data_IF_119571553046
#
_entry.id   IF_119571553046
#
_cell.length_a   1.000
_cell.length_b   1.000
_cell.length_c   1.000
_cell.angle_alpha   90.00
_cell.angle_beta   90.00
_cell.angle_gamma   90.00
#
_symmetry.space_group_name_H-M   'P 1'
#
loop_
_entity.id
_entity.type
_entity.pdbx_description
1 polymer ?
#
# COMPACT_ATOMS: atom_id res chain seq x y z
N UNK A 1 16.33 10.33 -0.06
CA UNK A 1 17.06 9.64 -1.18
C UNK A 1 15.81 10.27 -1.58
N UNK A 2 16.20 10.90 -3.07
CA UNK A 2 15.19 10.67 -4.41
C UNK A 2 14.61 9.46 -4.48
N UNK A 3 13.40 9.30 -5.64
CA UNK A 3 12.95 8.08 -6.31
C UNK A 3 13.23 8.62 -7.63
N UNK A 4 14.50 7.75 -7.93
CA UNK A 4 15.00 8.15 -9.79
C UNK A 4 14.44 7.88 -10.78
N UNK A 5 13.17 6.38 -10.29
CA UNK A 5 12.67 5.98 -11.70
C UNK A 5 11.12 7.43 -11.52
N UNK A 6 10.12 7.56 -10.50
CA UNK A 6 9.44 8.24 -10.19
C UNK A 6 9.25 9.66 -10.75
N UNK A 7 10.98 9.97 -10.33
CA UNK A 7 10.96 11.27 -10.75
C UNK A 7 11.73 11.36 -12.22
N UNK A 8 11.69 10.41 -13.07
CA UNK A 8 11.34 10.61 -14.74
C UNK A 8 10.61 9.96 -15.08
N UNK A 9 9.21 9.61 -14.17
CA UNK A 9 7.99 9.25 -14.95
C UNK A 9 7.35 10.45 -14.58
N UNK A 10 6.99 11.31 -13.43
CA UNK A 10 6.11 12.00 -13.09
C UNK A 10 7.23 14.06 -12.57
N UNK A 11 6.46 14.71 -12.38
CA UNK A 11 7.31 15.98 -11.41
C UNK A 11 8.36 16.26 -12.25
N UNK A 12 8.92 17.47 -11.66
CA UNK A 12 9.69 18.68 -12.31
C UNK A 12 10.88 17.80 -13.34
N UNK A 13 11.17 16.38 -12.93
CA UNK A 13 12.40 15.91 -13.75
C UNK A 13 11.87 14.88 -14.86
N UNK A 14 10.78 14.97 -15.27
CA UNK A 14 10.24 14.02 -16.05
C UNK A 14 10.83 13.70 -17.38
N UNK A 15 11.06 12.58 -17.73
CA UNK A 15 11.62 12.46 -19.23
C UNK A 15 10.57 12.18 -20.26
N UNK A 16 10.22 12.51 -21.13
CA UNK A 16 9.48 11.99 -21.80
C UNK A 16 9.96 10.64 -22.72
N UNK A 17 11.02 10.70 -22.71
CA UNK A 17 11.45 9.60 -23.45
C UNK A 17 11.85 7.81 -22.99
N UNK A 18 12.03 8.74 -21.15
CA UNK A 18 11.67 7.39 -20.19
C UNK A 18 10.70 5.96 -20.27
N UNK A 19 10.69 5.04 -20.54
CA UNK A 19 9.86 3.64 -20.11
C UNK A 19 10.24 3.20 -18.92
N UNK A 20 9.25 2.59 -17.81
CA UNK A 20 9.60 1.82 -17.09
C UNK A 20 9.30 0.67 -17.14
N UNK A 21 10.57 -0.58 -17.75
CA UNK A 21 10.31 -1.50 -18.25
C UNK A 21 10.50 -2.84 -17.19
N UNK A 22 10.38 -2.32 -15.89
CA UNK A 22 10.60 -3.17 -14.37
C UNK A 22 8.83 -3.92 -14.51
N UNK A 23 8.55 -4.82 -15.09
CA UNK A 23 7.27 -5.79 -15.13
C UNK A 23 7.68 -6.60 -13.84
N UNK A 24 6.34 -6.66 -12.95
CA UNK A 24 6.06 -7.56 -11.78
C UNK A 24 4.74 -8.31 -12.13
N UNK A 25 4.94 -8.84 -10.81
CA UNK A 25 3.47 -9.27 -10.37
C UNK A 25 3.44 -9.48 -9.25
N UNK A 26 1.69 -9.21 -8.72
CA UNK A 26 1.48 -8.58 -7.23
C UNK A 26 -0.05 -9.25 -7.06
N UNK A 27 -0.38 -10.08 -5.57
CA UNK A 27 -1.67 -9.62 -4.82
C UNK A 27 -1.55 -8.44 -4.50
N UNK A 28 -2.62 -7.12 -4.59
CA UNK A 28 -2.89 -6.18 -4.05
C UNK A 28 -4.14 -6.19 -3.20
N UNK A 29 -4.19 -5.70 -2.13
CA UNK A 29 -4.96 -5.46 -1.34
C UNK A 29 -5.64 -3.77 -1.30
N UNK A 30 -7.01 -3.10 -2.28
CA UNK A 30 -7.38 -2.08 -2.70
C UNK A 30 -8.02 -1.47 -0.88
N UNK A 31 -7.90 -0.06 -0.45
CA UNK A 31 -8.47 -0.04 0.02
C UNK A 31 -9.17 0.64 0.12
N UNK A 32 -10.76 0.45 0.99
CA UNK A 32 -12.84 0.87 0.67
C UNK A 32 -12.40 2.52 0.72
N UNK A 33 -13.18 2.81 0.43
CA UNK A 33 -13.74 4.00 -0.03
C UNK A 33 -13.11 5.46 1.15
N UNK A 34 -13.95 4.95 2.66
CA UNK A 34 -13.33 5.94 3.69
C UNK A 34 -11.50 5.17 3.88
N UNK A 35 -11.06 4.61 3.87
CA UNK A 35 -9.30 4.39 4.00
C UNK A 35 -9.18 5.82 2.82
N UNK A 36 -9.74 5.52 1.89
CA UNK A 36 -9.13 6.42 0.50
C UNK A 36 -9.59 8.33 0.87
N UNK A 37 -10.26 8.08 1.74
CA UNK A 37 -10.88 9.53 2.19
C UNK A 37 -10.06 10.09 2.80
N UNK A 38 -9.59 9.37 3.79
CA UNK A 38 -8.54 10.00 5.28
C UNK A 38 -7.40 9.94 4.60
N UNK A 39 -6.81 8.81 3.54
CA UNK A 39 -5.49 9.47 3.01
C UNK A 39 -5.98 10.76 1.91
N UNK A 40 -7.06 11.13 1.59
CA UNK A 40 -7.02 12.45 1.07
C UNK A 40 -6.92 13.43 1.50
N UNK A 41 -7.49 13.35 2.85
CA UNK A 41 -7.41 14.29 3.61
C UNK A 41 -6.42 14.74 4.23
N UNK A 42 -5.47 13.47 4.40
CA UNK A 42 -3.58 13.46 4.93
C UNK A 42 -3.05 14.17 3.53
N UNK A 43 -3.06 14.00 2.88
CA UNK A 43 -2.71 14.39 1.17
C UNK A 43 -3.02 15.72 1.46
N UNK A 44 -3.63 16.32 1.66
CA UNK A 44 -4.07 17.76 1.59
C UNK A 44 -3.19 18.57 2.89
N UNK A 45 -3.48 18.22 4.09
CA UNK A 45 -2.52 18.62 5.30
C UNK A 45 -1.04 18.52 4.93
N UNK A 46 -0.43 17.31 4.03
CA UNK A 46 0.65 17.63 3.63
C UNK A 46 0.88 18.62 2.71
N UNK A 47 0.41 18.43 2.12
CA UNK A 47 0.39 19.64 0.18
C UNK A 47 0.58 21.15 0.41
N UNK A 48 -0.05 21.19 1.94
CA UNK A 48 -0.07 22.36 2.85
C UNK A 48 1.26 22.76 2.96
N UNK A 49 2.52 22.37 3.23
CA UNK A 49 3.40 22.71 3.75
C UNK A 49 4.75 21.49 2.81
N UNK A 50 4.27 20.59 2.57
CA UNK A 50 5.24 19.82 0.87
C UNK A 50 5.24 19.78 -0.05
N UNK A 51 4.61 21.27 -1.42
CA UNK A 51 4.16 20.74 -2.19
C UNK A 51 4.33 20.35 -3.50
N UNK A 52 5.65 19.99 -3.35
CA UNK A 52 6.44 19.61 -4.59
C UNK A 52 6.78 17.86 -3.99
N UNK A 53 6.10 17.41 -3.00
CA UNK A 53 5.84 15.98 -3.06
C UNK A 53 5.43 14.95 -4.00
N UNK A 54 5.40 14.26 -4.35
CA UNK A 54 4.55 13.48 -5.11
C UNK A 54 3.31 12.82 -4.60
N UNK A 55 2.45 12.98 -4.41
CA UNK A 55 1.28 12.18 -4.19
C UNK A 55 0.51 11.09 -4.54
N UNK A 56 0.55 9.78 -3.72
CA UNK A 56 -0.08 8.73 -4.62
C UNK A 56 -1.80 9.10 -4.47
N UNK A 57 -2.02 8.68 -6.38
CA UNK A 57 -3.21 9.20 -6.81
C UNK A 57 -4.26 8.24 -5.70
N UNK A 58 -5.18 8.78 -5.41
CA UNK A 58 -6.09 7.71 -4.47
C UNK A 58 -6.64 6.48 -4.84
N UNK A 59 -6.83 6.73 -6.58
CA UNK A 59 -7.12 5.13 -7.45
C UNK A 59 -6.38 3.95 -7.69
N UNK A 60 -5.12 4.71 -7.57
CA UNK A 60 -4.05 4.26 -7.63
C UNK A 60 -3.44 3.26 -6.03
N UNK A 61 -3.47 3.79 -5.00
CA UNK A 61 -3.62 2.96 -3.41
C UNK A 61 -3.71 1.71 -3.42
N UNK A 62 -2.89 1.12 -3.02
CA UNK A 62 -2.90 -0.55 -2.74
C UNK A 62 -2.10 -0.73 -1.76
N UNK A 63 -2.06 -1.90 -0.85
CA UNK A 63 -1.57 -2.85 -0.26
C UNK A 63 -0.52 -3.87 -0.35
N UNK A 64 0.67 -3.73 -0.65
CA UNK A 64 0.86 -5.24 -0.93
C UNK A 64 1.19 -6.32 -0.27
N UNK A 65 0.00 -7.09 -0.44
CA UNK A 65 -0.28 -8.51 0.03
C UNK A 65 0.80 -9.34 -0.39
N UNK A 66 1.44 -9.97 -1.26
CA UNK A 66 2.12 -10.29 -2.13
C UNK A 66 2.96 -9.75 -3.18
N UNK A 67 4.32 -8.91 -3.43
CA UNK A 67 5.10 -9.58 -4.48
C UNK A 67 5.13 -10.34 -4.95
N UNK A 68 4.55 -11.25 -6.10
CA UNK A 68 5.39 -12.94 -6.51
C UNK A 68 6.67 -12.69 -7.53
N UNK A 69 7.17 -11.88 -8.31
CA UNK A 69 8.40 -11.24 -9.04
C UNK A 69 8.43 -10.08 -9.12
N UNK A 70 9.22 -9.62 -9.55
CA UNK A 70 9.57 -8.08 -9.59
C UNK A 70 10.97 -7.90 -10.96
N UNK A 71 11.18 -7.37 -11.31
CA UNK A 71 11.66 -6.68 -12.76
C UNK A 71 11.80 -7.84 -13.94
N UNK A 72 11.09 -8.33 -14.68
CA UNK A 72 11.09 -9.55 -15.07
C UNK A 72 10.86 -8.83 -16.54
N UNK A 73 11.04 -9.41 -17.69
CA UNK A 73 10.57 -9.32 -18.90
C UNK A 73 8.73 -9.44 -18.59
N UNK A 74 8.63 -8.94 -19.98
CA UNK A 74 7.22 -9.85 -20.72
C UNK A 74 6.48 -11.00 -20.33
N UNK A 75 7.45 -11.65 -21.18
CA UNK A 75 7.22 -12.69 -21.61
C UNK A 75 7.72 -13.78 -20.55
N UNK A 76 8.37 -13.40 -19.44
CA UNK A 76 8.77 -14.37 -18.19
C UNK A 76 7.29 -14.05 -17.06
N UNK A 77 6.74 -12.65 -17.22
CA UNK A 77 5.93 -12.76 -16.50
C UNK A 77 4.55 -13.09 -16.76
N UNK A 78 4.23 -13.02 -18.48
CA UNK A 78 3.04 -13.84 -19.00
C UNK A 78 2.97 -15.38 -18.79
N UNK A 79 4.43 -16.49 -18.68
CA UNK A 79 4.82 -17.41 -18.05
C UNK A 79 4.08 -17.62 -16.90
N UNK A 80 4.43 -16.92 -16.10
CA UNK A 80 4.04 -17.09 -14.47
C UNK A 80 2.42 -17.14 -14.21
N UNK A 81 2.11 -15.51 -14.99
CA UNK A 81 0.52 -15.56 -15.05
C UNK A 81 0.13 -16.72 -15.71
N UNK A 82 0.43 -17.49 -17.03
CA UNK A 82 -0.42 -18.47 -17.29
C UNK A 82 -0.41 -19.75 -16.40
N UNK A 83 0.76 -20.08 -15.04
CA UNK A 83 0.90 -20.52 -14.29
C UNK A 83 0.04 -20.92 -13.56
N UNK A 84 -0.57 -19.28 -13.29
CA UNK A 84 -1.15 -19.28 -11.35
C UNK A 84 -2.64 -19.37 -11.98
N UNK A 85 -2.80 -19.11 -13.33
CA UNK A 85 -4.10 -18.93 -14.15
C UNK A 85 -4.75 -20.39 -14.27
N UNK A 86 -3.82 -21.57 -14.44
CA UNK A 86 -4.24 -22.89 -14.50
C UNK A 86 -4.52 -23.31 -13.22
N UNK A 87 -5.45 -24.25 -13.01
CA UNK A 87 -6.53 -25.03 -12.37
C UNK A 87 -7.03 -23.62 -11.27
N UNK A 88 -7.41 -22.77 -12.18
CA UNK A 88 -7.92 -21.54 -11.11
C UNK A 88 -6.92 -21.05 -10.07
N UNK A 89 -6.15 -21.27 -9.57
CA UNK A 89 -5.23 -20.73 -8.49
C UNK A 89 -5.15 -19.25 -8.43
N UNK A 90 -5.61 -18.67 -9.44
CA UNK A 90 -5.20 -16.93 -9.03
C UNK A 90 -6.97 -16.56 -8.57
N UNK A 91 -7.83 -16.98 -9.18
CA UNK A 91 -9.43 -16.96 -8.40
C UNK A 91 -9.34 -17.01 -7.10
N UNK A 92 -8.84 -18.87 -6.36
CA UNK A 92 -9.05 -19.06 -5.26
C UNK A 92 -7.79 -18.21 -4.01
N UNK A 93 -6.80 -17.92 -4.99
CA UNK A 93 -5.58 -17.07 -4.28
C UNK A 93 -6.79 -15.49 -4.07
N UNK A 94 -7.22 -14.87 -4.72
CA UNK A 94 -8.15 -13.43 -5.35
C UNK A 94 -9.35 -13.61 -4.40
N UNK A 95 -10.00 -14.51 -4.50
CA UNK A 95 -11.56 -14.63 -2.96
C UNK A 95 -10.97 -15.16 -1.76
N UNK A 96 -9.80 -15.21 -1.51
CA UNK A 96 -8.95 -15.50 -0.17
C UNK A 96 -9.63 -14.89 1.08
N UNK A 97 -10.18 -13.76 1.04
CA UNK A 97 -10.85 -12.68 1.67
C UNK A 97 -11.91 -12.68 2.20
N UNK A 98 -12.56 -14.11 1.23
CA UNK A 98 -13.82 -14.60 1.49
C UNK A 98 -14.19 -15.07 2.93
N UNK A 99 -13.13 -15.96 3.09
CA UNK A 99 -12.91 -16.89 4.29
C UNK A 99 -12.20 -16.21 5.25
N UNK A 100 -11.08 -15.09 4.92
CA UNK A 100 -10.43 -14.65 6.37
C UNK A 100 -10.62 -13.09 5.94
N UNK A 101 -10.93 -12.96 6.76
CA UNK A 101 -11.29 -10.93 7.24
C UNK A 101 -10.42 -10.55 7.73
N UNK A 102 -8.96 -10.56 7.56
CA UNK A 102 -8.29 -9.60 8.91
C UNK A 102 -8.31 -8.26 8.61
N UNK A 103 -8.48 -7.82 9.83
CA UNK A 103 -8.68 -6.45 10.65
C UNK A 103 -7.55 -5.47 10.45
N UNK A 104 -7.14 -4.29 10.03
CA UNK A 104 -6.10 -3.60 10.24
C UNK A 104 -6.77 -1.91 11.09
N UNK A 105 -6.07 -1.57 12.06
CA UNK A 105 -6.72 -0.60 13.02
C UNK A 105 -5.62 0.27 13.37
N UNK A 106 -5.59 1.04 13.76
CA UNK A 106 -4.74 2.10 14.45
C UNK A 106 -3.51 2.87 13.11
N UNK A 107 -4.33 3.91 12.39
CA UNK A 107 -3.64 4.12 10.90
C UNK A 107 -3.07 5.19 11.46
N UNK A 108 -1.43 5.04 10.87
CA UNK A 108 -0.63 6.11 11.38
C UNK A 108 0.39 6.49 10.70
N UNK A 109 0.97 7.76 9.86
CA UNK A 109 1.44 8.10 9.22
C UNK A 109 3.25 7.92 9.44
N UNK A 110 3.70 7.16 8.59
CA UNK A 110 5.22 6.42 8.90
C UNK A 110 6.23 7.09 7.52
N UNK A 111 7.51 7.38 7.98
CA UNK A 111 8.06 7.55 6.79
C UNK A 111 9.49 7.20 6.79
N UNK A 112 10.19 6.92 5.66
CA UNK A 112 11.97 6.79 5.69
C UNK A 112 12.11 7.96 4.20
N UNK A 113 13.76 7.65 4.33
CA UNK A 113 14.31 8.50 3.07
C UNK A 113 13.96 8.46 1.51
N UNK A 114 12.56 7.59 1.95
CA UNK A 114 12.12 7.55 0.38
C UNK A 114 10.69 7.95 0.38
N UNK A 115 9.90 8.00 1.22
CA UNK A 115 8.65 7.70 1.05
C UNK A 115 7.82 8.14 1.92
N UNK A 116 6.79 8.65 2.13
CA UNK A 116 5.43 8.90 3.17
C UNK A 116 4.46 7.31 3.09
N UNK A 117 4.27 6.90 4.25
CA UNK A 117 3.20 5.85 3.86
C UNK A 117 2.16 5.94 5.23
N UNK A 118 0.73 5.34 5.28
CA UNK A 118 0.09 5.25 5.62
C UNK A 118 0.06 3.47 6.15
N UNK A 119 0.42 3.63 7.43
CA UNK A 119 0.32 2.12 8.04
C UNK A 119 -0.63 1.71 9.17
N UNK A 120 -0.99 0.44 9.17
CA UNK A 120 -1.96 -0.10 10.39
C UNK A 120 -0.58 -1.42 11.29
N UNK A 121 -1.79 -1.59 12.05
CA UNK A 121 -1.67 -2.95 12.83
C UNK A 121 -2.77 -3.97 12.70
N UNK A 122 -2.33 -4.92 12.54
CA UNK A 122 -3.56 -6.13 12.99
C UNK A 122 -4.26 -6.14 14.27
N UNK A 123 -5.38 -5.95 14.02
CA UNK A 123 -6.40 -6.11 15.19
C UNK A 123 -5.96 -7.15 15.94
N UNK A 124 -6.57 -7.25 17.19
CA UNK A 124 -6.22 -8.06 18.38
C UNK A 124 -7.24 -7.92 19.47
N UNK A 125 -8.33 -7.69 19.01
CA UNK A 125 -10.04 -7.98 19.82
C UNK A 125 -10.34 -6.65 19.70
N UNK A 126 -9.91 -5.15 19.18
CA UNK A 126 -10.59 -3.93 19.20
C UNK A 126 -11.75 -4.08 18.35
N UNK A 127 -13.45 -3.32 19.17
CA UNK A 127 -14.27 -3.31 18.18
C UNK A 127 -14.91 -4.04 19.72
N UNK A 128 -16.44 -3.66 19.38
CA UNK A 128 -17.98 -4.17 20.01
C UNK A 128 -18.19 -5.24 19.17
N UNK A 129 -17.97 -6.18 20.88
CA UNK A 129 -18.47 -7.83 20.56
C UNK A 129 -17.40 -8.60 19.75
N UNK A 130 -16.07 -7.71 19.49
CA UNK A 130 -14.93 -8.68 19.12
C UNK A 130 -13.77 -8.99 20.21
N UNK A 131 -13.40 -10.36 19.77
CA UNK A 131 -12.87 -10.94 20.29
C UNK A 131 -11.74 -10.84 19.81
N UNK A 132 -10.56 -11.93 20.74
CA UNK A 132 -8.73 -11.80 20.25
C UNK A 132 -9.17 -13.27 19.37
N UNK A 133 -9.91 -13.99 19.21
CA UNK A 133 -10.13 -14.92 18.41
C UNK A 133 -11.04 -14.51 17.38
N UNK A 134 -11.91 -13.51 16.79
CA UNK A 134 -12.20 -12.51 15.33
C UNK A 134 -11.10 -12.44 14.71
N UNK A 135 -9.40 -12.19 15.82
CA UNK A 135 -8.37 -11.68 14.81
C UNK A 135 -7.19 -12.88 14.85
N UNK A 136 -7.57 -13.58 14.94
CA UNK A 136 -6.39 -14.93 15.16
C UNK A 136 -5.70 -15.21 14.08
N UNK A 137 -6.63 -14.49 12.76
CA UNK A 137 -6.01 -14.61 11.71
C UNK A 137 -5.81 -13.17 11.14
N UNK A 138 -4.22 -12.74 11.09
CA UNK A 138 -4.04 -11.65 11.20
C UNK A 138 -3.65 -11.14 9.26
N UNK A 139 -3.15 -10.08 9.32
CA UNK A 139 -2.71 -9.89 7.76
C UNK A 139 -1.66 -10.39 7.31
N UNK A 140 -0.55 -10.70 8.51
CA UNK A 140 0.49 -11.67 8.16
C UNK A 140 0.06 -12.96 7.99
N UNK A 141 -0.82 -13.48 8.55
CA UNK A 141 -1.40 -15.01 8.11
C UNK A 141 -1.76 -14.79 7.06
N UNK A 142 -2.06 -13.80 6.35
CA UNK A 142 -2.94 -13.67 4.76
C UNK A 142 -1.66 -13.70 3.94
N UNK A 143 -0.69 -12.65 4.16
CA UNK A 143 0.76 -12.89 3.45
C UNK A 143 1.42 -14.07 2.84
N UNK A 144 1.30 -15.20 4.24
CA UNK A 144 2.04 -16.07 4.29
C UNK A 144 0.69 -17.10 3.66
N UNK A 145 0.01 -17.02 3.41
CA UNK A 145 -1.57 -17.84 2.75
C UNK A 145 -1.16 -17.97 1.61
N UNK A 146 -1.22 -16.75 0.82
CA UNK A 146 -1.16 -16.17 -0.25
C UNK A 146 0.07 -16.45 -0.87
N UNK A 147 1.03 -16.91 -0.27
CA UNK A 147 2.54 -17.28 -0.24
C UNK A 147 2.09 -18.28 -0.65
N UNK A 148 1.71 -19.04 0.54
CA UNK A 148 2.12 -21.05 0.48
C UNK A 148 0.93 -21.73 -1.09
N UNK A 149 -0.03 -20.94 -1.16
CA UNK A 149 -0.76 -21.09 -1.98
C UNK A 149 -0.42 -20.34 -3.63
N UNK A 150 0.75 -20.02 -3.81
CA UNK A 150 1.48 -19.14 -5.03
C UNK A 150 2.94 -20.24 -5.21
N UNK A 151 3.10 -20.57 -4.27
CA UNK A 151 4.09 -21.45 -3.90
C UNK A 151 3.85 -23.16 -4.62
N UNK A 152 2.45 -23.38 -3.78
CA UNK A 152 2.06 -24.58 -4.35
C UNK A 152 1.08 -24.75 -6.17
N UNK A 153 0.94 -23.28 -6.30
CA UNK A 153 0.69 -23.66 -7.99
C UNK A 153 1.72 -23.81 -8.55
N UNK A 154 2.91 -24.29 -7.90
CA UNK A 154 4.45 -24.39 -8.73
C UNK A 154 5.31 -22.72 -9.41
N UNK A 155 4.94 -21.30 -8.63
CA UNK A 155 5.37 -20.41 -8.95
C UNK A 155 6.24 -20.07 -7.09
N UNK A 156 7.36 -19.84 -7.78
CA UNK A 156 8.31 -19.93 -6.69
C UNK A 156 8.19 -17.88 -5.97
N UNK A 157 8.03 -17.65 -5.12
CA UNK A 157 7.98 -16.08 -4.96
C UNK A 157 9.24 -15.14 -4.53
N UNK A 158 9.69 -13.81 -5.35
CA UNK A 158 10.89 -13.73 -5.41
C UNK A 158 10.28 -11.96 -4.83
N UNK A 159 10.28 -11.90 -3.13
CA UNK A 159 10.00 -10.33 -3.03
C UNK A 159 11.28 -9.92 -2.89
N UNK A 160 11.22 -8.36 -3.02
CA UNK A 160 12.40 -7.64 -2.54
C UNK A 160 11.78 -7.24 -1.23
N UNK A 161 11.17 -7.74 -0.59
CA UNK A 161 10.77 -6.89 0.82
C UNK A 161 9.77 -8.00 1.75
N UNK A 162 11.38 -8.15 2.66
CA UNK A 162 10.68 -9.13 4.03
C UNK A 162 10.10 -8.81 4.87
N UNK A 163 10.02 -7.14 5.11
CA UNK A 163 9.57 -6.81 6.42
C UNK A 163 8.12 -6.74 6.22
N UNK A 164 7.20 -7.45 6.74
CA UNK A 164 5.85 -7.58 7.22
C UNK A 164 5.37 -6.13 7.43
N UNK A 165 5.06 -5.12 7.10
CA UNK A 165 4.24 -4.04 7.42
C UNK A 165 3.13 -3.98 6.44
N UNK A 166 1.86 -3.70 7.12
CA UNK A 166 0.85 -3.19 6.59
C UNK A 166 0.71 -1.89 6.44
N UNK A 167 1.30 -1.48 4.92
CA UNK A 167 1.02 -0.03 4.86
C UNK A 167 0.74 0.51 3.13
N UNK A 168 0.14 1.43 3.06
CA UNK A 168 0.12 2.54 1.82
C UNK A 168 0.98 3.41 1.53
N UNK A 169 1.43 3.51 0.65
CA UNK A 169 2.68 4.83 0.20
C UNK A 169 1.31 5.83 -0.88
N UNK A 170 1.66 6.79 0.20
CA UNK A 170 0.51 8.15 0.17
C UNK A 170 1.62 9.24 -0.40
N UNK A 171 2.72 9.14 -0.08
CA UNK A 171 3.77 10.70 -0.68
C UNK A 171 5.41 9.95 -1.20
N UNK A 172 6.29 9.99 -1.89
CA UNK A 172 6.90 10.06 -2.44
C UNK A 172 8.23 11.61 -2.62
N UNK A 173 9.79 11.43 -2.29
CA UNK A 173 10.20 12.50 -2.51
C UNK A 173 10.93 12.15 -3.90
N UNK A 174 10.47 13.03 -5.20
CA UNK A 174 11.10 12.75 -6.51
C UNK A 174 11.96 13.91 -6.58
N UNK A 175 11.96 15.33 -5.86
CA UNK A 175 12.97 16.00 -6.17
C UNK A 175 13.34 16.42 -4.76
N UNK A 176 14.03 17.67 -4.50
CA UNK A 176 14.40 18.40 -3.17
C UNK A 176 13.49 19.92 -3.08
N UNK A 177 13.35 20.57 -4.58
CA UNK A 177 12.73 21.90 -4.30
C UNK A 177 12.35 22.43 -3.15
N UNK A 178 11.15 21.36 -2.51
CA UNK A 178 10.38 22.02 -1.40
C UNK A 178 11.11 22.30 -0.12
N UNK A 179 12.83 22.18 -0.39
CA UNK A 179 13.57 21.52 0.81
C UNK A 179 14.55 22.30 0.35
N UNK A 180 14.93 23.03 -0.34
CA UNK A 180 15.88 23.52 -0.52
C UNK A 180 16.02 25.69 -0.40
N UNK A 181 16.82 26.10 0.09
CA UNK A 181 16.42 27.90 -0.02
C UNK A 181 17.97 28.67 -0.09
N UNK A 182 18.15 29.35 -0.86
CA UNK A 182 19.63 29.92 -1.28
C UNK A 182 20.34 28.87 -1.77
N UNK A 183 20.40 27.58 -2.41
CA UNK A 183 20.85 26.92 -3.00
C UNK A 183 21.27 25.86 -1.61
N UNK A 184 21.10 25.91 -0.59
CA UNK A 184 20.83 24.86 0.48
C UNK A 184 20.23 24.46 0.63
N UNK A 185 19.94 23.06 1.97
CA UNK A 185 19.16 21.97 2.38
C UNK A 185 18.56 23.11 3.10
N UNK A 186 17.18 23.67 3.25
CA UNK A 186 16.53 24.02 4.28
C UNK A 186 16.01 23.19 5.78
N UNK A 187 16.48 23.30 6.84
CA UNK A 187 16.05 22.85 7.84
C UNK A 187 15.20 22.87 8.28
N UNK A 188 14.46 24.22 8.18
CA UNK A 188 12.83 24.30 8.90
C UNK A 188 12.08 24.15 8.09
N UNK A 189 12.17 23.99 7.34
CA UNK A 189 11.26 23.17 5.85
C UNK A 189 11.06 21.68 6.31
N UNK A 190 12.05 20.99 6.35
CA UNK A 190 12.37 19.70 6.73
C UNK A 190 11.55 19.37 8.30
N UNK A 191 11.71 20.70 9.12
CA UNK A 191 10.91 20.67 10.20
C UNK A 191 9.83 20.24 10.32
N UNK A 192 9.13 21.64 10.20
CA UNK A 192 7.34 22.04 9.24
C UNK A 192 6.85 20.94 8.81
N UNK A 193 7.92 19.90 7.98
CA UNK A 193 6.92 18.56 7.53
C UNK A 193 6.83 17.63 8.59
N UNK A 194 7.49 17.46 8.87
CA UNK A 194 7.90 16.81 10.25
C UNK A 194 6.74 16.68 11.34
N UNK A 195 6.74 18.54 11.91
CA UNK A 195 5.62 18.51 12.78
C UNK A 195 4.51 18.53 12.68
N UNK A 196 3.86 18.79 11.22
CA UNK A 196 2.68 18.54 10.57
C UNK A 196 2.34 16.84 10.83
N UNK A 197 2.96 16.35 10.12
CA UNK A 197 3.39 14.65 10.29
C UNK A 197 2.85 14.33 11.78
N UNK A 198 3.72 15.00 12.83
CA UNK A 198 3.14 14.54 14.26
C UNK A 198 1.76 15.08 14.59
N UNK A 199 1.40 16.25 14.05
CA UNK A 199 -0.04 16.86 14.25
C UNK A 199 -0.81 15.79 13.54
N UNK A 200 -0.53 15.94 12.87
CA UNK A 200 -1.63 14.30 11.82
C UNK A 200 -1.36 13.29 12.58
N UNK A 201 -0.66 12.38 13.21
CA UNK A 201 -0.43 11.36 13.70
C UNK A 201 -1.59 11.34 15.33
N UNK A 202 -1.18 12.66 15.94
CA UNK A 202 -2.04 12.79 16.81
C UNK A 202 -3.45 12.36 16.88
N UNK A 203 -3.75 13.63 15.58
CA UNK A 203 -5.21 13.33 15.41
C UNK A 203 -5.79 12.29 14.35
N UNK A 204 -5.16 11.45 13.88
CA UNK A 204 -5.19 10.15 13.51
C UNK A 204 -5.72 9.23 14.70
N UNK A 205 -4.69 9.20 15.82
CA UNK A 205 -4.63 8.57 17.14
C UNK A 205 -6.20 9.03 17.92
N UNK A 206 -6.29 10.56 17.81
CA UNK A 206 -7.51 10.58 19.00
C UNK A 206 -9.08 10.15 17.95
N UNK A 207 -8.72 10.72 16.38
CA UNK A 207 -9.94 10.04 15.67
C UNK A 207 -10.16 8.95 15.23
N UNK A 208 -9.16 8.24 15.14
CA UNK A 208 -9.47 7.05 14.56
C UNK A 208 -9.20 5.46 15.26
N UNK A 209 -8.56 5.93 16.34
CA UNK A 209 -8.33 4.56 17.05
C UNK A 209 -8.94 4.15 18.14
N UNK A 210 -8.49 2.40 18.16
CA UNK A 210 -10.03 2.19 19.36
C UNK A 210 -9.88 2.86 20.68
N UNK A 211 -10.92 2.96 21.94
CA UNK A 211 -11.59 3.39 23.24
C UNK A 211 -11.84 2.59 23.62
N UNK A 212 -12.07 2.59 24.81
CA UNK A 212 -13.29 1.86 25.75
C UNK A 212 -14.70 1.58 24.89
N UNK A 213 -14.87 2.74 24.29
CA UNK A 213 -16.12 2.53 23.47
C UNK A 213 -16.24 1.76 21.98
N UNK A 214 -14.94 1.20 21.74
CA UNK A 214 -14.73 0.30 20.56
C UNK A 214 -14.26 0.69 19.53
N UNK A 215 -13.46 0.56 18.26
CA UNK A 215 -13.34 1.60 17.22
C UNK A 215 -14.03 2.46 16.70
N UNK A 216 -13.63 3.75 16.25
CA UNK A 216 -14.34 4.44 15.72
C UNK A 216 -14.58 4.53 14.27
N UNK A 217 -15.82 5.06 14.27
CA UNK A 217 -15.75 4.63 12.12
C UNK A 217 -14.93 5.20 11.27
N UNK A 218 -14.59 4.83 10.78
CA UNK A 218 -13.61 4.57 9.10
C UNK A 218 -11.98 4.64 10.06
N UNK A 219 -12.16 4.08 11.61
CA UNK A 219 -10.30 3.60 12.27
C UNK A 219 -10.45 2.30 11.50
N UNK A 220 -10.97 1.41 11.41
CA UNK A 220 -10.42 0.11 11.03
C UNK A 220 -10.63 0.36 9.19
N UNK A 221 -9.75 -0.86 8.96
CA UNK A 221 -9.96 -1.46 7.26
C UNK A 221 -9.58 -3.04 7.49
N UNK A 222 -11.09 -3.64 7.16
CA UNK A 222 -11.05 -5.19 7.20
C UNK A 222 -10.73 -5.34 5.37
N UNK A 223 -9.35 -6.12 5.19
CA UNK A 223 -9.05 -6.20 3.74
C UNK A 223 -10.24 -7.54 3.18
N UNK A 224 -10.71 -6.98 2.03
CA UNK A 224 -11.65 -7.53 0.98
C UNK A 224 -12.80 -6.94 1.59
N UNK A 225 -13.00 -5.78 1.98
CA UNK A 225 -14.68 -5.29 2.21
C UNK A 225 -15.37 -4.78 1.31
N UNK A 226 -14.61 -4.44 -0.13
CA UNK A 226 -15.25 -3.37 -1.31
C UNK A 226 -14.84 -4.53 -2.43
N UNK A 227 -13.67 -5.10 -2.44
CA UNK A 227 -13.11 -6.07 -3.60
C UNK A 227 -11.74 -6.89 -2.74
N UNK A 228 -11.91 -7.87 -3.27
CA UNK A 228 -10.89 -9.16 -3.27
C UNK A 228 -9.68 -8.94 -3.39
N UNK A 229 -8.86 -9.98 -3.31
CA UNK A 229 -7.48 -9.25 -4.04
C UNK A 229 -7.34 -9.07 -5.33
N UNK A 230 -6.83 -7.99 -5.75
CA UNK A 230 -6.30 -7.59 -7.23
C UNK A 230 -4.97 -7.99 -7.72
N UNK A 231 -5.22 -9.06 -8.16
CA UNK A 231 -4.07 -10.23 -9.23
C UNK A 231 -3.47 -9.32 -10.51
N UNK A 232 -2.25 -8.37 -10.15
CA UNK A 232 -2.18 -7.55 -11.70
C UNK A 232 -0.57 -8.33 -12.13
N UNK A 233 -0.53 -7.47 -13.16
CA UNK A 233 1.25 -7.64 -14.06
C UNK A 233 1.43 -6.67 -14.52
N UNK A 234 2.54 -6.00 -14.65
CA UNK A 234 3.47 -4.89 -15.73
C UNK A 234 3.85 -3.59 -14.68
N UNK A 235 3.99 -2.23 -14.95
CA UNK A 235 4.94 -1.86 -14.45
C UNK A 235 3.66 -1.02 -13.01
N UNK A 236 4.14 -1.73 -11.74
CA UNK A 236 3.02 -1.91 -10.70
C UNK A 236 3.55 -0.49 -9.92
N UNK A 237 4.82 -0.07 -9.51
CA UNK A 237 5.53 0.52 -8.30
C UNK A 237 4.23 1.85 -8.13
N UNK A 238 3.79 1.95 -9.03
CA UNK A 238 3.17 3.42 -9.04
C UNK A 238 1.54 3.29 -9.07
N UNK A 239 0.98 2.28 -9.03
CA UNK A 239 -0.26 1.70 -9.71
C UNK A 239 -0.79 1.67 -10.85
N UNK A 240 0.03 1.59 -12.12
CA UNK A 240 0.22 1.20 -13.21
C UNK A 240 -0.05 -0.49 -13.15
N UNK A 241 0.50 -0.68 -14.19
CA UNK A 241 0.03 -2.52 -14.69
C UNK A 241 -1.45 -2.17 -14.94
N UNK A 242 -1.98 -4.19 -14.88
CA UNK A 242 -3.41 -4.36 -15.52
C UNK A 242 -3.83 -5.29 -13.96
N UNK A 243 -5.39 -5.64 -13.73
CA UNK A 243 -5.60 -6.26 -13.60
C UNK A 243 -5.92 -7.64 -14.31
N UNK A 244 -5.46 -8.88 -13.95
CA UNK A 244 -5.81 -9.92 -14.55
C UNK A 244 -6.73 -10.64 -13.80
N UNK A 245 -7.34 -10.79 -12.48
CA UNK A 245 -8.27 -11.35 -11.91
C UNK A 245 -8.07 -10.72 -10.56
N UNK A 246 -9.78 -9.97 -10.20
CA UNK A 246 -9.96 -8.97 -9.29
C UNK A 246 -10.96 -9.90 -8.47
N UNK A 247 -10.68 -9.81 -7.01
CA UNK A 247 -11.33 -10.80 -6.00
C UNK A 247 -12.80 -10.02 -5.82
N UNK A 248 -13.75 -11.21 -5.18
CA UNK A 248 -14.77 -10.57 -4.78
C UNK A 248 -14.38 -9.63 -3.79
N UNK A 249 -15.52 -8.96 -3.51
CA UNK A 249 -15.53 -8.14 -2.00
C UNK A 249 -16.76 -9.01 -1.33
N UNK A 250 -16.64 -8.84 0.23
CA UNK A 250 -17.62 -9.35 1.20
C UNK A 250 -18.32 -8.18 2.05
#
# INVERSE_FOLDING_TARGET
>A
MIDPILAKLDGPNKDPAFEDERNCIVFWGRPPQHIRDMIGEIQEELRSVAPDLWFMPLQNLHITVLEVVFSLTESEVNKIVSTLLQDGAAEKIANTTLQFRPRLVKPMISYDAAAMALSFVPAAGEGEGKTVDDDKFTYHHLRRHVYDKVLAAGVKPASRYAVPSAHLTIARFINQNGFVSDGSFDREKAKEVIDKIEKINELLQTKYWPTEAGVPEGGEWTIGQEKGLDFRKGTLWYGGGETIVLGKGH
#
